data_IF_307125857742
#
_entry.id   IF_307125857742
#
_cell.length_a   1.000
_cell.length_b   1.000
_cell.length_c   1.000
_cell.angle_alpha   90.00
_cell.angle_beta   90.00
_cell.angle_gamma   90.00
#
_symmetry.space_group_name_H-M   'P 1'
#
loop_
_entity.id
_entity.type
_entity.pdbx_description
1 polymer ?
#
# COMPACT_ATOMS: atom_id res chain seq x y z
N UNK A 1 -7.94 34.88 23.73
CA UNK A 1 -7.00 33.79 23.06
C UNK A 1 -6.61 34.82 21.40
N UNK A 2 -5.12 34.96 21.81
CA UNK A 2 -5.00 35.46 20.57
C UNK A 2 -4.17 35.07 19.56
N UNK A 3 -3.89 33.85 19.10
CA UNK A 3 -3.85 33.37 18.02
C UNK A 3 -4.76 31.94 17.85
N UNK A 4 -5.18 31.58 17.08
CA UNK A 4 -6.48 31.34 16.33
C UNK A 4 -5.51 29.52 16.59
N UNK A 5 -4.80 29.02 16.78
CA UNK A 5 -3.61 27.95 17.46
C UNK A 5 -4.39 26.83 18.48
N UNK A 6 -4.17 25.35 18.14
CA UNK A 6 -4.47 25.05 18.87
C UNK A 6 -2.99 24.31 19.38
N UNK A 7 -3.56 24.29 20.86
CA UNK A 7 -2.48 23.90 21.74
C UNK A 7 -1.62 22.83 21.45
N UNK A 8 -1.61 21.88 20.19
CA UNK A 8 -1.40 20.93 19.91
C UNK A 8 -0.27 20.95 18.68
N UNK A 9 -0.88 22.18 17.77
CA UNK A 9 0.68 22.85 17.21
C UNK A 9 1.37 23.78 17.48
N UNK A 10 0.97 24.54 18.66
CA UNK A 10 1.85 25.07 19.41
C UNK A 10 3.06 24.44 19.76
N UNK A 11 2.56 23.37 20.50
CA UNK A 11 3.41 22.55 21.28
C UNK A 11 4.43 21.77 20.81
N UNK A 12 3.81 20.67 18.93
CA UNK A 12 3.98 20.88 18.09
C UNK A 12 5.70 21.77 17.61
N UNK A 13 5.51 23.11 17.27
CA UNK A 13 6.37 23.69 16.94
C UNK A 13 7.55 23.87 17.86
N UNK A 14 6.87 23.96 18.85
CA UNK A 14 7.74 24.41 20.13
C UNK A 14 8.92 22.97 20.26
N UNK A 15 8.07 22.14 20.12
CA UNK A 15 9.78 20.83 19.55
C UNK A 15 10.49 20.52 18.66
N UNK A 16 9.97 20.94 17.50
CA UNK A 16 10.76 21.58 16.21
C UNK A 16 11.98 22.37 16.48
N UNK A 17 11.36 23.07 17.33
CA UNK A 17 12.19 24.25 17.67
C UNK A 17 13.20 24.04 18.57
N UNK A 18 12.85 23.24 19.57
CA UNK A 18 13.89 22.93 21.10
C UNK A 18 14.87 21.85 20.29
N UNK A 19 14.70 21.08 19.64
CA UNK A 19 15.02 19.85 18.29
C UNK A 19 16.33 20.31 17.28
N UNK A 20 16.37 21.85 17.24
CA UNK A 20 16.99 22.60 16.45
C UNK A 20 16.98 22.61 14.81
N UNK A 21 15.74 21.82 14.52
CA UNK A 21 14.84 21.31 13.48
C UNK A 21 14.58 22.36 12.26
N UNK A 22 15.35 23.98 11.99
CA UNK A 22 14.84 24.94 11.49
C UNK A 22 14.19 24.59 9.62
N UNK A 23 15.01 23.80 9.02
CA UNK A 23 14.44 23.30 7.99
C UNK A 23 13.20 22.60 7.97
N UNK A 24 12.65 21.41 9.29
CA UNK A 24 11.60 21.18 9.03
C UNK A 24 10.44 21.39 9.22
N UNK A 25 10.46 22.54 10.44
CA UNK A 25 9.87 23.75 10.13
C UNK A 25 9.44 24.33 9.54
N UNK A 26 10.36 24.84 8.18
CA UNK A 26 9.87 25.35 7.00
C UNK A 26 9.50 24.54 6.42
N UNK A 27 9.50 23.28 6.27
CA UNK A 27 8.78 22.58 5.16
C UNK A 27 6.97 22.20 5.44
N UNK A 28 6.75 22.39 6.63
CA UNK A 28 5.53 22.35 7.93
C UNK A 28 5.00 23.45 7.09
N UNK A 29 5.23 24.38 7.74
CA UNK A 29 5.07 25.97 6.93
C UNK A 29 4.58 25.82 5.60
N UNK A 30 5.34 25.67 4.69
CA UNK A 30 5.00 25.20 3.45
C UNK A 30 4.26 24.39 2.67
N UNK A 31 3.55 23.82 3.78
CA UNK A 31 2.25 22.88 3.66
C UNK A 31 2.97 21.26 2.90
N UNK A 32 4.55 21.33 3.31
CA UNK A 32 4.72 20.28 2.47
C UNK A 32 4.81 18.49 3.19
N UNK A 33 4.96 18.80 4.07
CA UNK A 33 5.39 18.37 5.45
C UNK A 33 3.61 18.02 6.30
N UNK A 34 3.29 17.41 6.82
CA UNK A 34 2.46 17.38 8.01
C UNK A 34 3.05 17.52 9.42
N UNK A 35 2.56 18.45 10.41
CA UNK A 35 3.20 18.93 11.17
C UNK A 35 3.36 17.41 12.00
N UNK A 36 2.36 16.28 12.06
CA UNK A 36 2.73 15.17 13.14
C UNK A 36 3.71 14.58 12.58
N UNK A 37 4.08 14.18 11.75
CA UNK A 37 4.90 13.74 10.80
C UNK A 37 5.96 14.35 11.40
N UNK A 38 6.40 15.48 11.09
CA UNK A 38 7.35 16.73 11.26
C UNK A 38 7.88 15.61 12.72
N UNK A 39 7.21 15.84 13.81
CA UNK A 39 7.60 15.96 15.13
C UNK A 39 7.82 14.60 15.41
N UNK A 40 7.24 13.08 14.53
CA UNK A 40 7.93 11.56 14.53
C UNK A 40 9.25 11.83 14.30
N UNK A 41 9.51 12.97 12.59
CA UNK A 41 10.47 12.45 12.38
C UNK A 41 11.84 13.40 13.16
N UNK A 42 11.42 14.50 14.05
CA UNK A 42 12.27 15.36 14.90
C UNK A 42 12.97 14.31 16.16
N UNK A 43 11.80 13.30 16.28
CA UNK A 43 12.03 12.62 17.75
C UNK A 43 12.76 11.23 17.67
N UNK A 44 12.85 11.20 16.52
CA UNK A 44 13.12 9.64 15.87
C UNK A 44 14.69 9.76 15.25
N UNK A 45 16.05 8.58 15.58
CA UNK A 45 16.85 8.16 15.40
C UNK A 45 16.86 7.50 13.74
N UNK A 46 17.87 7.18 13.12
CA UNK A 46 17.67 6.90 11.56
C UNK A 46 16.81 5.75 11.35
N UNK A 47 16.71 4.69 11.76
CA UNK A 47 15.99 3.42 11.61
C UNK A 47 14.56 3.76 12.35
N UNK A 48 14.27 4.64 13.15
CA UNK A 48 12.76 4.89 13.82
C UNK A 48 12.24 6.06 12.74
N UNK A 49 13.29 6.76 12.39
CA UNK A 49 12.27 7.85 10.81
C UNK A 49 11.76 6.59 9.23
N UNK A 50 12.20 5.64 9.25
CA UNK A 50 11.87 4.87 8.07
C UNK A 50 10.72 3.89 8.97
N UNK A 51 10.47 3.15 9.85
CA UNK A 51 9.81 2.45 10.94
C UNK A 51 8.38 3.87 10.51
N UNK A 52 8.30 5.02 11.10
CA UNK A 52 7.54 6.51 11.04
C UNK A 52 6.91 6.45 9.74
N UNK A 53 7.75 6.44 9.08
CA UNK A 53 7.46 6.50 7.53
C UNK A 53 6.48 5.80 6.79
N UNK A 54 6.71 4.73 7.20
CA UNK A 54 6.27 3.22 7.36
C UNK A 54 4.52 3.05 8.18
N UNK A 55 4.39 3.57 9.18
CA UNK A 55 3.53 3.82 9.89
C UNK A 55 2.13 4.47 8.98
N UNK A 56 2.89 5.99 8.85
CA UNK A 56 2.41 7.18 8.01
C UNK A 56 1.49 6.69 6.65
N UNK A 57 2.48 5.57 6.06
CA UNK A 57 1.60 5.24 5.10
C UNK A 57 0.87 4.21 4.92
N UNK A 58 0.57 3.15 6.12
CA UNK A 58 -0.16 2.23 6.58
C UNK A 58 -1.54 2.87 6.78
N UNK A 59 -1.45 4.11 7.70
CA UNK A 59 -2.62 4.86 8.23
C UNK A 59 -2.73 5.80 7.35
N UNK A 60 -2.42 5.88 5.99
CA UNK A 60 -2.98 6.95 4.91
C UNK A 60 -2.44 8.36 4.91
N UNK A 61 -1.76 8.94 5.97
CA UNK A 61 -1.52 10.14 6.32
C UNK A 61 -0.32 10.75 5.16
N UNK A 62 0.71 9.98 4.93
CA UNK A 62 1.70 10.00 3.62
C UNK A 62 1.62 9.02 2.33
N UNK A 63 0.71 9.52 1.34
CA UNK A 63 0.74 8.77 -0.05
C UNK A 63 1.29 9.83 -1.16
N UNK A 64 1.71 8.46 -2.07
CA UNK A 64 2.23 9.38 -3.36
C UNK A 64 3.17 10.46 -3.29
N UNK A 65 3.38 11.41 -4.05
CA UNK A 65 3.89 13.00 -3.77
C UNK A 65 4.29 13.53 -2.60
N UNK A 66 3.16 12.79 -1.92
CA UNK A 66 3.85 13.64 0.00
C UNK A 66 4.47 12.90 -0.11
N UNK A 67 4.67 11.36 0.26
CA UNK A 67 5.67 10.74 0.86
C UNK A 67 6.62 11.09 0.13
N UNK A 68 7.14 10.86 -1.33
CA UNK A 68 8.51 11.56 -2.12
C UNK A 68 8.82 12.85 -1.78
N UNK A 69 8.15 13.99 -1.34
CA UNK A 69 8.61 14.82 -0.50
C UNK A 69 9.04 14.86 0.37
N UNK A 70 8.68 14.37 1.36
CA UNK A 70 8.76 13.99 2.94
C UNK A 70 10.37 12.74 2.75
N UNK A 71 10.70 12.19 1.98
CA UNK A 71 11.79 11.51 1.75
C UNK A 71 12.81 12.12 1.34
N UNK A 72 12.49 12.94 0.31
CA UNK A 72 13.83 13.87 -0.83
C UNK A 72 14.09 14.89 0.72
N UNK A 73 12.83 15.30 1.30
CA UNK A 73 13.54 16.17 2.52
C UNK A 73 14.61 15.83 3.71
N UNK A 74 13.85 14.06 4.19
CA UNK A 74 15.20 13.82 4.96
C UNK A 74 16.53 13.01 4.18
N UNK A 75 16.51 13.09 3.13
CA UNK A 75 18.18 12.92 2.31
C UNK A 75 18.52 14.12 2.44
N UNK A 76 17.97 15.52 1.85
CA UNK A 76 18.88 16.91 2.18
C UNK A 76 18.98 16.86 3.36
N UNK A 77 18.32 16.55 4.56
CA UNK A 77 18.66 17.22 5.85
C UNK A 77 19.71 16.04 5.89
N UNK A 78 20.37 14.68 5.81
CA UNK A 78 21.45 13.52 5.74
C UNK A 78 22.15 14.28 5.73
N UNK A 79 22.10 14.77 4.12
CA UNK A 79 23.46 15.89 3.69
C UNK A 79 23.85 16.97 4.10
N UNK A 80 22.84 17.66 4.67
CA UNK A 80 23.10 19.16 5.78
C UNK A 80 24.19 18.65 6.99
N UNK A 81 23.40 17.82 7.46
CA UNK A 81 24.09 16.76 9.11
C UNK A 81 25.71 16.99 8.61
N UNK A 82 25.77 16.68 7.37
CA UNK A 82 27.76 15.84 7.27
C UNK A 82 28.52 16.89 6.89
N UNK A 83 28.06 18.17 6.55
CA UNK A 83 28.51 19.14 5.65
C UNK A 83 29.62 18.61 4.36
N UNK A 84 28.88 17.50 4.04
CA UNK A 84 29.37 17.20 2.55
C UNK A 84 27.88 17.84 1.64
N UNK A 85 28.19 18.62 0.68
CA UNK A 85 27.07 18.82 -0.75
C UNK A 85 26.48 17.22 -1.38
N UNK A 86 25.69 16.98 -0.79
CA UNK A 86 25.51 15.73 -1.49
C UNK A 86 25.53 15.90 -3.13
N UNK A 87 26.28 15.58 -3.41
CA UNK A 87 26.37 15.04 -5.09
C UNK A 87 25.08 15.13 -5.38
N UNK A 88 24.74 15.35 -6.69
CA UNK A 88 23.18 14.95 -6.87
C UNK A 88 22.89 13.73 -7.71
N UNK A 89 24.10 12.73 -7.64
CA UNK A 89 23.95 11.36 -7.95
C UNK A 89 24.18 10.14 -7.06
N UNK A 90 23.99 10.17 -5.55
CA UNK A 90 24.23 9.08 -4.63
C UNK A 90 23.13 7.63 -4.82
N UNK A 91 24.27 6.86 -5.44
CA UNK A 91 23.22 5.60 -5.59
C UNK A 91 22.73 4.86 -4.31
N UNK A 92 22.71 4.92 -3.24
CA UNK A 92 21.25 4.55 -2.19
C UNK A 92 20.38 5.44 -2.71
N UNK A 93 19.69 6.92 -3.24
CA UNK A 93 18.64 7.60 -3.84
C UNK A 93 18.19 6.31 -4.98
N UNK A 94 18.55 6.29 -5.58
CA UNK A 94 18.62 4.97 -6.63
C UNK A 94 18.09 3.96 -6.45
N UNK A 95 18.46 3.15 -5.18
CA UNK A 95 18.49 1.98 -4.33
C UNK A 95 16.95 1.94 -3.49
N UNK A 96 16.63 2.85 -3.38
CA UNK A 96 15.63 3.13 -2.86
C UNK A 96 14.19 3.47 -3.76
N UNK A 97 14.12 4.52 -4.84
CA UNK A 97 13.46 4.35 -5.90
C UNK A 97 12.79 2.98 -6.44
N UNK A 98 14.56 2.76 -6.35
CA UNK A 98 14.24 0.97 -7.25
C UNK A 98 13.63 0.12 -6.36
N UNK A 99 13.95 -0.50 -5.23
CA UNK A 99 13.06 -0.87 -3.95
C UNK A 99 11.52 -0.43 -3.95
N UNK A 100 11.06 1.04 -3.81
CA UNK A 100 9.54 1.45 -4.18
C UNK A 100 9.08 1.17 -5.48
N UNK A 101 9.68 1.15 -6.51
CA UNK A 101 9.44 0.26 -7.66
C UNK A 101 8.64 -1.23 -7.81
N UNK A 102 10.23 -2.05 -7.25
CA UNK A 102 9.26 -2.63 -7.31
C UNK A 102 8.51 -3.99 -6.51
N UNK A 103 8.57 -2.94 -4.59
CA UNK A 103 7.66 -3.02 -4.77
C UNK A 103 5.80 -2.85 -5.20
N UNK A 104 6.04 -1.27 -5.68
CA UNK A 104 4.86 -1.05 -6.35
C UNK A 104 4.55 -2.07 -7.20
N UNK A 105 5.58 -2.88 -8.31
CA UNK A 105 4.86 -3.87 -9.38
C UNK A 105 4.59 -5.11 -8.85
N UNK A 106 5.48 -5.53 -7.25
CA UNK A 106 5.01 -6.70 -6.80
C UNK A 106 3.20 -6.34 -6.28
N UNK A 107 2.89 -5.40 -5.50
CA UNK A 107 1.63 -5.39 -5.13
C UNK A 107 0.45 -5.32 -6.23
N UNK A 108 0.70 -4.84 -7.59
CA UNK A 108 0.44 -4.74 -8.61
C UNK A 108 -0.17 -6.23 -9.44
N UNK A 109 1.21 -6.79 -9.32
CA UNK A 109 0.86 -8.42 -9.74
C UNK A 109 0.21 -9.23 -8.41
N UNK A 110 0.23 -8.86 -7.52
CA UNK A 110 -0.96 -9.50 -6.45
C UNK A 110 -2.07 -8.98 -6.79
N UNK A 111 -2.62 -8.28 -7.29
CA UNK A 111 -4.25 -7.68 -7.36
C UNK A 111 -4.57 -8.46 -8.01
N UNK A 112 -3.75 -8.35 -9.48
CA UNK A 112 -3.82 -9.07 -10.84
C UNK A 112 -4.50 -10.63 -10.29
N UNK A 113 -3.71 -10.94 -9.52
CA UNK A 113 -3.80 -12.72 -9.55
C UNK A 113 -5.21 -12.78 -8.49
N UNK A 114 -5.71 -11.86 -7.93
CA UNK A 114 -7.00 -12.06 -6.72
C UNK A 114 -8.20 -11.61 -7.60
N UNK A 115 -7.77 -10.43 -9.06
CA UNK A 115 -8.74 -10.39 -9.69
C UNK A 115 -9.03 -11.35 -10.44
N UNK A 116 -7.66 -12.26 -10.90
CA UNK A 116 -8.10 -13.25 -11.88
C UNK A 116 -8.81 -14.86 -11.34
N UNK A 117 -8.36 -14.45 -9.84
CA UNK A 117 -8.97 -15.74 -9.35
C UNK A 117 -10.26 -15.61 -9.03
N UNK A 118 -10.85 -14.34 -8.46
CA UNK A 118 -12.10 -14.33 -8.43
C UNK A 118 -13.25 -14.32 -9.98
N UNK A 119 -12.66 -13.87 -10.70
CA UNK A 119 -13.00 -14.14 -12.50
C UNK A 119 -12.95 -15.84 -12.42
N UNK A 120 -12.01 -16.66 -12.29
CA UNK A 120 -11.73 -17.72 -12.25
C UNK A 120 -13.02 -18.38 -11.07
N UNK A 121 -13.08 -18.03 -9.92
CA UNK A 121 -14.26 -18.73 -8.86
C UNK A 121 -15.93 -18.26 -9.73
N UNK A 122 -16.04 -17.08 -9.81
CA UNK A 122 -17.31 -16.58 -10.68
C UNK A 122 -17.87 -17.55 -11.73
N UNK A 123 -16.88 -18.04 -12.51
CA UNK A 123 -17.26 -18.45 -14.10
C UNK A 123 -17.64 -20.30 -13.46
N UNK A 124 -16.36 -20.63 -12.14
CA UNK A 124 -16.95 -22.41 -11.78
C UNK A 124 -17.92 -22.52 -10.95
N UNK A 125 -18.99 -21.18 -10.61
CA UNK A 125 -19.96 -21.12 -9.50
C UNK A 125 -20.93 -21.39 -10.70
N UNK A 126 -20.75 -20.20 -11.88
CA UNK A 126 -22.04 -20.18 -12.53
C UNK A 126 -22.10 -21.70 -13.20
N UNK A 127 -21.26 -22.69 -13.96
CA UNK A 127 -20.79 -23.28 -14.53
C UNK A 127 -21.38 -24.77 -13.93
N UNK A 128 -20.68 -24.76 -12.43
CA UNK A 128 -21.55 -25.60 -10.76
C UNK A 128 -23.09 -25.73 -11.04
N UNK A 129 -23.38 -24.38 -11.31
CA UNK A 129 -24.54 -23.51 -10.97
C UNK A 129 -25.98 -24.45 -12.43
N UNK A 130 -25.38 -24.29 -13.37
CA UNK A 130 -25.90 -24.32 -14.80
C UNK A 130 -25.92 -25.79 -14.82
N UNK A 131 -24.78 -26.84 -14.37
CA UNK A 131 -25.06 -28.45 -14.46
C UNK A 131 -26.01 -29.31 -13.52
N UNK A 132 -26.15 -27.81 -12.09
CA UNK A 132 -27.13 -28.37 -11.32
C UNK A 132 -28.30 -28.84 -11.54
N UNK A 133 -28.68 -27.55 -12.35
CA UNK A 133 -30.41 -27.39 -12.76
C UNK A 133 -30.38 -28.00 -14.00
N UNK A 134 -29.36 -28.57 -14.80
CA UNK A 134 -29.34 -29.76 -16.08
C UNK A 134 -29.52 -30.90 -15.40
N UNK A 135 -28.79 -31.07 -14.65
CA UNK A 135 -29.11 -32.54 -13.41
C UNK A 135 -29.99 -32.90 -12.77
N UNK A 136 -30.96 -31.57 -12.89
CA UNK A 136 -32.91 -31.98 -11.73
C UNK A 136 -33.26 -32.65 -13.38
N UNK A 137 -33.15 -32.32 -14.47
CA UNK A 137 -34.02 -32.75 -15.64
C UNK A 137 -33.81 -33.91 -15.60
N UNK A 138 -34.77 -34.94 -15.48
CA UNK A 138 -34.46 -36.43 -15.97
C UNK A 138 -34.51 -36.69 -17.44
N UNK A 139 -35.06 -35.60 -18.57
CA UNK A 139 -35.06 -35.90 -19.52
C UNK A 139 -33.49 -35.86 -19.81
N UNK A 140 -32.77 -35.04 -19.61
CA UNK A 140 -31.48 -34.61 -20.09
C UNK A 140 -30.61 -36.11 -19.17
N UNK A 141 -30.91 -36.79 -17.92
CA UNK A 141 -30.01 -37.59 -17.67
C UNK A 141 -30.47 -39.01 -18.54
N UNK A 142 -31.56 -39.07 -18.83
CA UNK A 142 -31.87 -39.98 -19.91
C UNK A 142 -30.88 -40.03 -20.79
N UNK A 143 -31.06 -38.93 -21.64
CA UNK A 143 -30.69 -38.62 -22.96
C UNK A 143 -29.08 -39.20 -22.56
N UNK A 144 -28.02 -38.60 -21.64
CA UNK A 144 -26.75 -38.85 -21.33
C UNK A 144 -26.77 -40.13 -21.13
N UNK A 145 -27.75 -40.96 -20.48
CA UNK A 145 -27.90 -42.30 -20.24
C UNK A 145 -27.66 -43.47 -22.12
N UNK A 146 -28.72 -42.81 -22.80
CA UNK A 146 -28.62 -43.27 -24.39
C UNK A 146 -27.80 -43.22 -24.85
N UNK A 147 -26.98 -42.15 -24.65
CA UNK A 147 -25.69 -42.04 -25.74
C UNK A 147 -24.42 -42.02 -24.88
N UNK A 148 -24.38 -43.00 -23.68
CA UNK A 148 -23.14 -43.59 -23.37
C UNK A 148 -22.15 -42.09 -22.48
N UNK A 149 -22.63 -41.20 -22.29
CA UNK A 149 -22.41 -40.28 -21.00
C UNK A 149 -23.24 -39.92 -19.88
N UNK A 150 -23.34 -40.97 -19.26
CA UNK A 150 -23.57 -40.98 -17.87
C UNK A 150 -22.27 -40.86 -16.67
N UNK A 151 -21.14 -41.22 -16.72
CA UNK A 151 -20.10 -40.86 -16.18
C UNK A 151 -19.53 -39.39 -15.83
N UNK A 152 -19.63 -39.45 -14.58
CA UNK A 152 -19.08 -37.73 -14.14
C UNK A 152 -17.96 -37.78 -13.19
N UNK A 153 -16.77 -36.63 -13.45
CA UNK A 153 -16.04 -36.65 -12.35
C UNK A 153 -16.39 -36.74 -10.98
N UNK A 154 -15.95 -37.44 -10.08
CA UNK A 154 -15.82 -37.44 -8.49
C UNK A 154 -16.17 -35.80 -8.06
N UNK A 155 -15.28 -35.10 -8.59
CA UNK A 155 -14.95 -33.74 -8.09
C UNK A 155 -16.48 -32.68 -8.86
N UNK A 156 -16.64 -32.96 -9.76
CA UNK A 156 -17.81 -32.32 -9.96
C UNK A 156 -19.41 -33.41 -9.54
N UNK A 157 -19.08 -34.50 -9.02
CA UNK A 157 -20.48 -35.01 -8.84
C UNK A 157 -20.50 -34.37 -6.86
N UNK A 158 -19.65 -34.42 -6.04
CA UNK A 158 -19.31 -34.03 -4.78
C UNK A 158 -20.04 -32.04 -4.73
N UNK A 159 -20.17 -32.13 -5.92
CA UNK A 159 -20.23 -30.16 -6.06
C UNK A 159 -21.78 -30.27 -6.57
N UNK A 160 -22.27 -31.36 -7.36
CA UNK A 160 -23.28 -30.86 -8.59
C UNK A 160 -24.79 -32.03 -7.63
N UNK A 161 -24.35 -33.01 -7.24
CA UNK A 161 -25.18 -33.67 -6.25
C UNK A 161 -25.29 -33.26 -5.04
#
# INVERSE_FOLDING_TARGET
>A
AKTDLTTRYISGILRLLTNGEKKLLQAVEERRVPLCVAIEIATSDDERIQRALHEAYEQNLLRGKKLLKVRAFIEKRRAGLNGKEAKVGDPESLSAHKMLKAYRDETTRQRAIVKQAHLCQRQLLYVVSAMKQLFTDENFINLLRAESLDSLPQYLADKVL
#
